data_IF_229949762764
#
_entry.id   IF_229949762764
#
_cell.length_a   1.000
_cell.length_b   1.000
_cell.length_c   1.000
_cell.angle_alpha   90.00
_cell.angle_beta   90.00
_cell.angle_gamma   90.00
#
_symmetry.space_group_name_H-M   'P 1'
#
loop_
_entity.id
_entity.type
_entity.pdbx_description
1 polymer ?
#
# COMPACT_ATOMS: atom_id res chain seq x y z
N UNK A 1 -6.77 0.60 -5.01
CA UNK A 1 -6.29 1.83 -5.71
C UNK A 1 -5.18 2.34 -6.23
N UNK A 2 -4.64 2.17 -7.57
CA UNK A 2 -3.68 2.51 -8.48
C UNK A 2 -2.64 2.71 -7.53
N UNK A 3 -1.33 2.30 -7.07
CA UNK A 3 -0.42 3.37 -6.35
C UNK A 3 1.22 2.77 -6.09
N UNK A 4 2.12 3.17 -6.00
CA UNK A 4 3.45 2.41 -5.68
C UNK A 4 3.66 2.99 -4.42
N UNK A 5 3.74 2.06 -3.62
CA UNK A 5 3.27 2.10 -2.22
C UNK A 5 5.22 1.95 -1.59
N UNK A 6 5.27 2.36 -0.46
CA UNK A 6 6.62 2.45 0.48
C UNK A 6 6.35 2.02 1.97
N UNK A 7 6.46 1.41 2.20
CA UNK A 7 6.61 1.01 3.74
C UNK A 7 7.74 0.88 4.53
N UNK A 8 8.69 2.11 5.76
CA UNK A 8 9.26 1.86 5.96
C UNK A 8 9.58 2.56 7.30
N UNK A 9 10.60 1.91 8.29
CA UNK A 9 10.54 1.97 9.43
C UNK A 9 10.94 3.92 10.33
N UNK A 10 10.01 4.59 10.84
CA UNK A 10 10.58 5.52 10.85
C UNK A 10 11.36 5.78 12.52
N UNK A 11 12.14 6.60 13.13
CA UNK A 11 12.03 7.08 14.71
C UNK A 11 10.93 7.77 15.25
N UNK A 12 10.40 8.61 14.01
CA UNK A 12 9.01 9.42 14.55
C UNK A 12 7.90 9.30 13.19
N UNK A 13 7.11 9.38 13.21
CA UNK A 13 6.01 9.09 12.37
C UNK A 13 5.93 10.38 12.17
N UNK A 14 5.76 11.37 13.55
CA UNK A 14 4.95 12.69 13.54
C UNK A 14 6.23 13.61 12.60
N UNK A 15 7.55 13.12 12.88
CA UNK A 15 8.70 14.06 12.27
C UNK A 15 8.22 14.03 10.77
N UNK A 16 8.82 12.91 10.16
CA UNK A 16 8.68 12.09 8.99
C UNK A 16 7.43 12.78 8.12
N UNK A 17 6.33 12.68 9.08
CA UNK A 17 5.02 13.24 8.11
C UNK A 17 5.03 14.32 7.76
N UNK A 18 5.55 15.53 8.74
CA UNK A 18 5.70 16.90 8.72
C UNK A 18 7.12 16.90 7.62
N UNK A 19 7.85 16.40 7.38
CA UNK A 19 9.01 16.64 6.10
C UNK A 19 8.19 16.42 4.98
N UNK A 20 7.51 15.04 4.96
CA UNK A 20 6.88 14.76 3.53
C UNK A 20 5.82 15.72 3.31
N UNK A 21 5.55 16.38 4.01
CA UNK A 21 4.30 17.54 3.67
C UNK A 21 5.00 18.37 3.39
N UNK A 22 6.15 19.11 3.63
CA UNK A 22 7.04 20.43 3.67
C UNK A 22 7.23 19.91 1.99
N UNK A 23 8.20 18.83 1.41
CA UNK A 23 8.66 18.35 0.28
C UNK A 23 7.12 18.04 -0.43
N UNK A 24 6.36 18.09 -0.49
CA UNK A 24 5.01 17.92 -1.06
C UNK A 24 4.51 19.04 -1.85
N UNK A 25 4.11 20.14 -0.44
CA UNK A 25 3.73 21.75 -0.89
C UNK A 25 4.78 22.19 -2.00
N UNK A 26 6.29 21.80 -1.61
CA UNK A 26 7.36 22.46 -2.07
C UNK A 26 7.49 22.00 -3.72
N UNK A 27 6.80 20.78 -4.04
CA UNK A 27 6.42 19.94 -5.44
C UNK A 27 4.68 20.52 -5.76
N UNK A 28 4.22 21.61 -4.65
CA UNK A 28 2.99 21.66 -5.53
C UNK A 28 1.84 20.38 -5.61
N UNK A 29 2.15 19.49 -4.75
CA UNK A 29 1.80 17.90 -4.67
C UNK A 29 0.37 18.02 -3.65
N UNK A 30 -0.58 17.26 -3.52
CA UNK A 30 -1.41 17.37 -2.19
C UNK A 30 -1.17 15.85 -1.67
N UNK A 31 -0.97 16.09 -0.46
CA UNK A 31 -1.02 14.95 0.04
C UNK A 31 -2.33 14.84 1.26
N UNK A 32 -2.44 13.23 1.25
CA UNK A 32 -3.83 12.52 2.20
C UNK A 32 -3.66 11.44 3.18
N UNK A 33 -4.56 11.43 3.82
CA UNK A 33 -3.68 10.80 5.35
C UNK A 33 -5.26 9.56 5.14
N UNK A 34 -5.04 8.08 5.36
CA UNK A 34 -6.18 7.37 5.53
C UNK A 34 -5.70 6.93 7.29
N UNK A 35 -6.90 6.78 7.77
CA UNK A 35 -6.89 6.48 9.38
C UNK A 35 -7.15 4.94 9.44
N UNK A 36 -5.60 4.31 9.57
CA UNK A 36 -5.60 2.93 9.27
C UNK A 36 -5.71 2.34 11.04
N UNK A 37 -5.85 1.06 10.61
CA UNK A 37 -6.62 0.23 12.15
C UNK A 37 -5.19 -0.27 12.94
N UNK A 38 -4.30 0.06 11.98
CA UNK A 38 -2.83 -0.63 12.92
C UNK A 38 -2.32 0.22 13.50
N UNK A 39 -2.48 1.62 13.28
CA UNK A 39 -2.05 2.57 14.14
C UNK A 39 -0.64 3.45 13.83
N UNK A 40 -0.75 2.79 12.20
CA UNK A 40 0.63 3.59 11.61
C UNK A 40 0.39 4.00 10.71
N UNK A 41 0.78 5.30 10.01
CA UNK A 41 0.77 6.82 9.61
C UNK A 41 0.48 6.59 7.60
N UNK A 42 -0.81 6.65 7.78
CA UNK A 42 -0.59 6.09 5.91
C UNK A 42 -1.13 7.46 4.95
N UNK A 43 0.03 7.57 4.92
CA UNK A 43 -0.49 8.67 3.38
C UNK A 43 -0.12 8.52 2.08
N UNK A 44 -0.70 9.46 1.43
CA UNK A 44 -1.12 9.23 -0.45
C UNK A 44 -0.54 10.89 -0.47
N UNK A 45 -0.24 10.43 -1.94
CA UNK A 45 0.71 11.97 -2.80
C UNK A 45 -0.03 11.37 -4.14
N UNK A 46 -0.58 12.93 -4.33
CA UNK A 46 -0.72 12.97 -5.73
C UNK A 46 -2.13 13.49 -5.90
N UNK A 47 -3.11 13.43 -7.33
CA UNK A 47 -4.44 13.91 -7.35
C UNK A 47 -5.09 13.11 -7.44
N UNK A 48 -6.13 12.79 -6.14
CA UNK A 48 -7.93 12.25 -5.67
C UNK A 48 -8.87 12.65 -6.70
N UNK A 49 -8.91 13.89 -7.44
CA UNK A 49 -9.63 13.87 -8.58
C UNK A 49 -9.95 13.34 -9.67
N UNK A 50 -8.75 12.82 -10.13
CA UNK A 50 -8.45 11.96 -11.39
C UNK A 50 -8.21 10.25 -10.77
N UNK A 51 -8.99 9.84 -10.76
CA UNK A 51 -9.59 8.44 -9.97
C UNK A 51 -8.20 7.10 -11.01
N UNK A 52 -7.92 7.82 -11.80
CA UNK A 52 -7.45 7.04 -12.56
C UNK A 52 -5.85 6.57 -12.46
N UNK A 53 -5.15 7.89 -12.33
CA UNK A 53 -4.13 8.25 -11.97
C UNK A 53 -3.63 7.84 -10.58
N UNK A 54 -2.17 6.86 -10.78
CA UNK A 54 -1.65 6.23 -9.36
C UNK A 54 -1.35 7.47 -8.67
N UNK A 55 -1.59 7.21 -7.42
CA UNK A 55 -0.98 7.87 -6.06
C UNK A 55 0.37 7.21 -5.54
N UNK A 56 1.25 7.70 -4.89
CA UNK A 56 2.31 7.44 -3.91
C UNK A 56 1.65 7.06 -2.74
N UNK A 57 2.02 6.19 -2.25
CA UNK A 57 1.57 5.50 -1.05
C UNK A 57 2.90 5.89 -0.03
N UNK A 58 2.62 5.94 1.40
CA UNK A 58 3.65 6.45 2.29
C UNK A 58 3.21 5.76 3.44
N UNK A 59 4.14 4.17 3.93
CA UNK A 59 3.33 4.05 4.88
C UNK A 59 4.32 4.23 5.63
N UNK A 60 4.45 5.20 7.31
CA UNK A 60 5.59 5.66 8.35
C UNK A 60 5.07 4.58 9.52
N UNK A 61 6.34 3.51 9.55
CA UNK A 61 5.65 2.68 10.55
C UNK A 61 7.02 3.37 11.95
N UNK A 62 6.41 3.67 13.12
CA UNK A 62 7.10 4.16 14.29
C UNK A 62 7.43 3.04 15.24
N UNK A 63 6.58 2.43 15.47
CA UNK A 63 6.81 1.05 16.25
C UNK A 63 6.39 0.03 16.02
N UNK A 64 7.42 -0.95 15.68
CA UNK A 64 7.60 -2.48 15.59
C UNK A 64 7.39 -3.12 16.53
N UNK A 65 5.87 -2.85 17.82
CA UNK A 65 6.68 -3.90 18.57
C UNK A 65 6.39 -5.02 18.27
N UNK A 66 8.25 -5.87 18.14
CA UNK A 66 8.18 -7.55 18.17
C UNK A 66 9.24 -7.99 18.84
N UNK A 67 8.48 -8.10 20.10
CA UNK A 67 9.66 -9.16 21.08
C UNK A 67 10.26 -10.57 20.29
N UNK A 68 9.64 -10.80 18.94
CA UNK A 68 9.57 -11.82 18.62
C UNK A 68 9.85 -12.21 17.05
N UNK A 69 10.05 -11.34 16.42
CA UNK A 69 10.62 -11.05 14.88
C UNK A 69 12.30 -10.74 14.94
N UNK A 70 13.02 -11.64 14.29
CA UNK A 70 14.44 -11.68 13.79
C UNK A 70 14.75 -10.37 12.84
N UNK A 71 13.75 -10.34 11.96
CA UNK A 71 13.92 -8.97 11.09
C UNK A 71 12.91 -8.50 10.62
N UNK A 72 12.46 -6.96 10.54
CA UNK A 72 11.17 -6.25 9.79
C UNK A 72 11.96 -6.02 8.44
N UNK A 73 11.54 -6.15 7.45
CA UNK A 73 11.89 -5.37 6.74
C UNK A 73 10.91 -4.41 5.39
N UNK A 74 11.86 -2.85 5.44
CA UNK A 74 10.82 -2.59 4.10
C UNK A 74 9.78 -3.05 3.33
N UNK A 75 9.34 -2.57 2.85
CA UNK A 75 8.79 -2.86 1.36
C UNK A 75 8.33 -1.43 0.39
N UNK A 76 8.56 -2.66 -1.30
CA UNK A 76 7.81 -1.75 -2.10
C UNK A 76 6.72 -2.15 -2.50
N UNK A 77 6.06 -1.65 -2.91
CA UNK A 77 5.08 -2.35 -3.57
C UNK A 77 4.31 -1.71 -4.27
N UNK A 78 3.31 -2.44 -5.35
CA UNK A 78 3.11 -2.06 -6.69
C UNK A 78 2.03 -2.41 -6.79
N UNK A 79 1.12 -1.48 -6.68
CA UNK A 79 -0.60 -2.27 -6.47
C UNK A 79 -1.81 -1.68 -7.72
N UNK A 80 -2.25 -2.92 -7.71
CA UNK A 80 -3.36 -2.61 -9.51
C UNK A 80 -4.72 -3.36 -9.13
N UNK A 81 -5.54 -2.43 -9.18
CA UNK A 81 -6.92 -2.66 -9.33
C UNK A 81 -7.19 -3.32 -10.67
N UNK A 82 -8.15 -4.70 -10.30
CA UNK A 82 -8.58 -5.35 -11.29
C UNK A 82 -10.17 -5.48 -11.17
N UNK A 83 -11.00 -6.15 -12.15
CA UNK A 83 -11.95 -6.58 -11.80
C UNK A 83 -11.80 -8.06 -11.76
N UNK A 84 -11.26 -8.57 -11.45
CA UNK A 84 -10.55 -10.06 -11.08
C UNK A 84 -11.27 -10.06 -9.47
N UNK A 85 -12.08 -11.94 -9.22
CA UNK A 85 -11.50 -12.97 -8.47
C UNK A 85 -10.20 -12.90 -7.78
N UNK A 86 -10.50 -13.67 -6.59
CA UNK A 86 -9.18 -13.56 -6.10
C UNK A 86 -8.17 -14.98 -6.32
N UNK A 87 -9.48 -15.91 -6.74
CA UNK A 87 -9.13 -17.43 -7.66
C UNK A 87 -8.55 -17.20 -9.16
N UNK A 88 -8.75 -16.04 -9.76
CA UNK A 88 -8.41 -15.79 -10.95
C UNK A 88 -7.14 -14.72 -11.07
N UNK A 89 -6.81 -14.07 -9.96
CA UNK A 89 -5.71 -13.01 -9.64
C UNK A 89 -4.28 -14.24 -9.22
N UNK A 90 -4.86 -15.14 -8.15
CA UNK A 90 -3.79 -16.03 -8.09
C UNK A 90 -3.42 -16.77 -9.64
N UNK A 91 -4.36 -17.64 -10.18
CA UNK A 91 -4.41 -17.94 -11.81
C UNK A 91 -2.91 -17.26 -12.28
N UNK A 92 -3.82 -16.17 -12.66
CA UNK A 92 -3.29 -14.85 -13.13
C UNK A 92 -1.56 -14.88 -12.72
N UNK A 93 -1.36 -14.28 -11.72
CA UNK A 93 0.24 -14.43 -11.40
C UNK A 93 0.73 -15.93 -10.98
N UNK A 94 0.06 -16.84 -10.85
CA UNK A 94 1.05 -18.41 -10.75
C UNK A 94 1.18 -18.61 -12.70
N UNK A 95 0.56 -18.35 -12.89
CA UNK A 95 0.88 -18.54 -14.50
C UNK A 95 2.16 -17.04 -14.83
N UNK A 96 1.92 -16.10 -14.57
CA UNK A 96 2.88 -15.26 -14.77
C UNK A 96 3.98 -15.56 -14.65
N UNK A 97 4.42 -16.05 -13.45
CA UNK A 97 5.89 -16.07 -12.68
C UNK A 97 6.21 -17.41 -12.79
N UNK A 98 5.51 -18.39 -13.59
CA UNK A 98 5.78 -19.88 -13.45
C UNK A 98 5.72 -20.74 -12.44
N UNK A 99 5.04 -20.48 -11.49
CA UNK A 99 4.63 -21.02 -9.91
C UNK A 99 6.37 -20.82 -9.68
N UNK A 100 6.69 -19.91 -9.68
CA UNK A 100 8.17 -19.24 -8.60
C UNK A 100 7.64 -18.50 -7.51
N UNK A 101 7.14 -17.83 -7.96
CA UNK A 101 6.24 -16.99 -6.49
C UNK A 101 4.89 -17.52 -6.74
N UNK A 102 4.23 -17.74 -4.91
CA UNK A 102 3.66 -18.28 -4.57
C UNK A 102 2.76 -17.10 -4.17
N UNK A 103 1.36 -16.81 -4.35
CA UNK A 103 0.16 -15.78 -4.26
C UNK A 103 -0.41 -16.00 -2.75
N UNK A 104 -0.91 -14.79 -2.09
CA UNK A 104 -1.62 -15.47 -1.34
C UNK A 104 -2.47 -14.19 -1.19
N UNK A 105 -3.85 -14.60 -0.44
CA UNK A 105 -4.87 -13.68 0.01
C UNK A 105 -4.13 -12.29 1.29
N UNK A 106 -4.78 -11.39 1.17
CA UNK A 106 -5.08 -10.43 2.25
C UNK A 106 -6.12 -10.03 2.81
N UNK A 107 -7.10 -10.40 3.56
CA UNK A 107 -8.65 -10.50 4.04
C UNK A 107 -8.59 -8.74 4.99
N UNK A 108 -9.40 -7.72 4.65
CA UNK A 108 -9.86 -7.12 5.38
C UNK A 108 -10.78 -7.75 6.31
N UNK A 109 -11.51 -6.75 7.29
CA UNK A 109 -12.91 -6.95 8.30
C UNK A 109 -13.71 -7.67 7.59
N UNK A 110 -14.54 -8.68 8.16
CA UNK A 110 -15.08 -9.79 7.68
C UNK A 110 -15.16 -10.50 7.04
N UNK A 111 -14.08 -10.55 6.37
CA UNK A 111 -14.13 -11.94 5.89
C UNK A 111 -13.35 -11.53 4.46
N UNK A 112 -13.76 -10.24 4.07
CA UNK A 112 -13.47 -9.71 2.46
C UNK A 112 -12.38 -9.87 1.98
N UNK A 113 -11.91 -10.25 0.42
CA UNK A 113 -10.54 -10.12 0.21
C UNK A 113 -10.37 -8.74 -0.37
N UNK A 114 -9.53 -8.17 0.34
CA UNK A 114 -9.09 -6.88 -0.24
C UNK A 114 -8.21 -7.26 -1.41
N UNK A 115 -7.11 -7.61 -1.28
CA UNK A 115 -6.37 -7.91 -2.39
C UNK A 115 -5.75 -9.52 -2.62
N UNK A 116 -4.87 -9.93 -3.64
CA UNK A 116 -3.92 -10.64 -3.53
C UNK A 116 -2.50 -10.80 -3.61
N UNK A 117 -1.72 -11.00 -3.07
CA UNK A 117 0.06 -9.96 -2.68
C UNK A 117 0.83 -11.59 -2.87
N UNK A 118 1.99 -10.99 -3.95
CA UNK A 118 2.72 -11.64 -4.61
C UNK A 118 4.12 -11.11 -4.47
N UNK A 119 5.20 -12.24 -3.30
CA UNK A 119 5.98 -11.81 -3.09
C UNK A 119 6.81 -11.63 -3.92
N UNK A 120 7.62 -10.59 -4.70
CA UNK A 120 8.62 -10.97 -6.21
C UNK A 120 9.96 -11.57 -5.63
N UNK A 121 10.85 -10.97 -4.36
CA UNK A 121 11.72 -10.91 -4.11
C UNK A 121 12.28 -9.90 -3.12
N UNK A 122 13.76 -9.70 -2.75
CA UNK A 122 14.51 -8.97 -1.94
C UNK A 122 15.28 -7.87 -2.53
N UNK A 123 15.63 -6.80 -2.97
CA UNK A 123 16.69 -6.24 -3.55
C UNK A 123 17.03 -5.43 -2.65
N UNK A 124 18.20 -5.33 -2.71
CA UNK A 124 19.22 -4.37 -1.25
C UNK A 124 17.71 -4.52 0.02
N UNK A 125 17.64 -5.36 0.70
CA UNK A 125 17.14 -5.44 2.01
C UNK A 125 15.79 -5.20 1.61
N UNK A 126 15.08 -4.56 0.72
CA UNK A 126 13.45 -3.78 0.30
C UNK A 126 12.69 -5.37 0.04
N UNK A 127 11.48 -5.59 0.84
CA UNK A 127 10.60 -6.52 0.44
C UNK A 127 10.02 -6.06 -0.85
N UNK A 128 9.53 -6.68 -2.38
CA UNK A 128 9.49 -5.82 -3.11
C UNK A 128 7.88 -7.33 -3.30
N UNK A 129 6.89 -6.18 -3.06
CA UNK A 129 5.26 -7.08 -3.55
C UNK A 129 4.70 -6.26 -5.03
N UNK A 130 3.78 -7.63 -5.34
CA UNK A 130 2.89 -6.80 -6.22
C UNK A 130 1.50 -7.17 -5.70
N UNK A 131 0.71 -6.39 -5.87
CA UNK A 131 -0.79 -6.52 -4.70
C UNK A 131 -1.67 -6.52 -6.27
N UNK A 132 -2.63 -7.11 -5.76
CA UNK A 132 -3.67 -7.13 -6.84
C UNK A 132 -5.25 -6.96 -5.89
N UNK A 133 -5.49 -5.68 -6.43
CA UNK A 133 -6.85 -5.37 -5.97
C UNK A 133 -8.32 -5.92 -6.31
N UNK A 134 -8.88 -6.08 -5.69
CA UNK A 134 -10.10 -7.00 -6.23
C UNK A 134 -10.99 -6.12 -6.48
N UNK A 135 -12.15 -6.56 -7.74
CA UNK A 135 -13.40 -5.37 -8.21
C UNK A 135 -14.26 -4.71 -6.98
N UNK A 136 -14.42 -5.18 -5.62
CA UNK A 136 -15.30 -5.08 -4.97
C UNK A 136 -14.54 -4.00 -3.37
N UNK A 137 -12.89 -3.83 -3.96
CA UNK A 137 -12.41 -2.98 -3.14
C UNK A 137 -12.95 -1.56 -3.14
N UNK A 138 -13.83 -1.30 -4.31
CA UNK A 138 -14.60 0.01 -4.11
C UNK A 138 -13.61 1.03 -4.11
N UNK A 139 -12.49 1.44 -4.86
CA UNK A 139 -11.24 2.06 -4.55
C UNK A 139 -12.17 3.64 -4.96
N UNK A 140 -13.09 4.31 -5.87
CA UNK A 140 -13.12 5.56 -5.93
C UNK A 140 -13.84 5.64 -4.45
N UNK A 141 -14.95 4.71 -3.79
CA UNK A 141 -14.85 4.75 -2.39
C UNK A 141 -14.07 5.49 -1.79
N UNK A 142 -12.82 4.73 -1.71
CA UNK A 142 -12.07 5.16 -0.46
C UNK A 142 -11.53 5.97 -1.02
N UNK A 143 -11.25 6.25 -2.45
CA UNK A 143 -10.16 7.81 -2.52
C UNK A 143 -11.38 9.27 -2.01
N UNK A 144 -12.57 9.01 -2.15
CA UNK A 144 -13.82 10.20 -2.14
C UNK A 144 -13.84 10.21 -0.60
N UNK A 145 -13.93 8.78 0.54
CA UNK A 145 -14.49 9.27 1.54
C UNK A 145 -13.80 8.60 2.67
N UNK A 146 -12.23 7.81 2.17
CA UNK A 146 -11.69 7.69 3.37
C UNK A 146 -10.56 7.87 3.39
N UNK A 147 -10.03 8.99 2.32
CA UNK A 147 -8.61 9.51 1.97
C UNK A 147 -8.80 11.01 2.32
N UNK A 148 -8.46 11.98 3.74
CA UNK A 148 -8.43 12.86 4.17
C UNK A 148 -7.09 14.04 3.51
N UNK A 149 -7.70 15.06 2.61
CA UNK A 149 -6.10 15.79 2.40
C UNK A 149 -5.90 16.71 4.05
N UNK A 150 -4.63 16.59 3.94
CA UNK A 150 -3.89 17.37 4.78
C UNK A 150 -3.17 18.77 4.35
N UNK A 151 -3.91 19.70 5.02
CA UNK A 151 -3.47 21.21 4.52
C UNK A 151 -1.90 20.98 5.17
#
# INVERSE_FOLDING_TARGET
>A
MNHLGFCYQTKSAKDEKERILQEARSAHLHVYQENSNDGQTWLFIGDITNWDDPLVEIVLVENTEDKWKEYWLPHFQIDIDTFLNGDEIEAVITKMFGGKVKPFRIFETNQFICLVRARLGVISGINIDLDMGFEGRMTRYHRMNVLKQLD
#
